data_IF_511859572842
#
_entry.id   IF_511859572842
#
_cell.length_a   1.000
_cell.length_b   1.000
_cell.length_c   1.000
_cell.angle_alpha   90.00
_cell.angle_beta   90.00
_cell.angle_gamma   90.00
#
_symmetry.space_group_name_H-M   'P 1'
#
loop_
_entity.id
_entity.type
_entity.pdbx_description
1 polymer ?
#
# COMPACT_ATOMS: atom_id res chain seq x y z
N UNK A 1 -32.83 1.63 32.15
CA UNK A 1 -30.77 1.80 32.35
C UNK A 1 -30.70 1.62 30.80
N UNK A 2 -31.43 0.91 29.87
CA UNK A 2 -31.06 0.68 28.51
C UNK A 2 -31.16 2.47 27.96
N UNK A 3 -32.21 3.47 28.38
CA UNK A 3 -32.44 4.13 27.03
C UNK A 3 -31.29 5.50 27.43
N UNK A 4 -30.96 5.32 28.88
CA UNK A 4 -29.67 6.45 28.81
C UNK A 4 -28.67 6.48 28.67
N UNK A 5 -28.15 4.87 28.96
CA UNK A 5 -26.75 4.45 28.25
C UNK A 5 -26.68 4.42 26.56
N UNK A 6 -27.73 4.07 26.22
CA UNK A 6 -27.97 4.35 24.05
C UNK A 6 -27.80 5.65 24.14
N UNK A 7 -28.59 6.79 24.71
CA UNK A 7 -27.84 8.54 24.55
C UNK A 7 -26.61 8.85 24.63
N UNK A 8 -26.19 8.50 26.14
CA UNK A 8 -24.85 9.06 26.12
C UNK A 8 -24.06 7.25 25.07
N UNK A 9 -23.96 6.87 24.46
CA UNK A 9 -23.14 6.29 23.45
C UNK A 9 -23.53 6.97 22.34
N UNK A 10 -24.75 7.15 21.68
CA UNK A 10 -24.90 8.28 20.79
C UNK A 10 -24.23 9.21 20.80
N UNK A 11 -24.26 10.69 21.71
CA UNK A 11 -23.65 11.65 22.55
C UNK A 11 -22.35 11.31 22.12
N UNK A 12 -21.59 10.35 23.22
CA UNK A 12 -20.14 10.24 22.76
C UNK A 12 -19.91 10.10 20.76
N UNK A 13 -20.50 9.26 20.08
CA UNK A 13 -20.35 9.02 18.77
C UNK A 13 -20.62 10.52 17.73
N UNK A 14 -21.42 11.25 18.08
CA UNK A 14 -21.72 12.81 17.26
C UNK A 14 -20.31 13.37 18.53
N UNK A 15 -19.79 13.29 19.23
CA UNK A 15 -18.61 14.08 19.92
C UNK A 15 -17.92 13.68 19.30
N UNK A 16 -17.15 12.39 18.59
CA UNK A 16 -16.26 12.08 18.27
C UNK A 16 -16.16 12.37 16.60
N UNK A 17 -17.73 12.59 15.99
CA UNK A 17 -17.66 12.89 14.63
C UNK A 17 -17.62 14.48 14.85
N UNK A 18 -17.82 15.21 15.73
CA UNK A 18 -17.48 16.78 15.86
C UNK A 18 -16.20 17.50 15.94
N UNK A 19 -15.40 16.89 16.96
CA UNK A 19 -14.20 16.36 17.16
C UNK A 19 -13.27 16.43 15.92
N UNK A 20 -13.77 14.91 15.14
CA UNK A 20 -13.15 14.55 13.89
C UNK A 20 -13.08 16.13 12.80
N UNK A 21 -14.35 16.63 12.96
CA UNK A 21 -14.90 17.50 11.49
C UNK A 21 -14.07 19.04 12.32
N UNK A 22 -14.03 19.13 13.22
CA UNK A 22 -13.58 20.38 13.94
C UNK A 22 -11.89 20.50 14.57
N UNK A 23 -11.36 18.87 13.79
CA UNK A 23 -9.88 18.96 14.28
C UNK A 23 -9.03 19.54 13.18
N UNK A 24 -7.73 19.65 13.52
CA UNK A 24 -7.05 20.23 12.44
C UNK A 24 -7.16 19.68 11.07
N UNK A 25 -7.33 18.34 11.32
CA UNK A 25 -7.63 17.84 9.65
C UNK A 25 -8.60 18.68 8.83
N UNK A 26 -9.86 18.90 9.33
CA UNK A 26 -11.24 19.74 8.11
C UNK A 26 -10.34 20.70 8.14
N UNK A 27 -9.66 21.55 8.82
CA UNK A 27 -9.76 22.84 8.76
C UNK A 27 -8.32 23.37 7.78
N UNK A 28 -6.90 22.32 7.89
CA UNK A 28 -5.96 22.45 7.47
C UNK A 28 -6.24 21.59 5.55
N UNK A 29 -7.45 20.80 5.97
CA UNK A 29 -7.74 20.41 4.59
C UNK A 29 -8.23 21.51 3.72
N UNK A 30 -9.26 22.24 4.50
CA UNK A 30 -10.05 23.57 3.78
C UNK A 30 -8.89 24.52 3.43
N UNK A 31 -7.76 24.93 4.47
CA UNK A 31 -6.91 26.12 4.41
C UNK A 31 -5.93 25.51 3.32
N UNK A 32 -5.50 24.17 3.53
CA UNK A 32 -4.59 23.62 1.68
C UNK A 32 -5.28 23.58 0.67
N UNK A 33 -6.56 23.08 0.54
CA UNK A 33 -7.55 23.06 -0.41
C UNK A 33 -7.78 24.66 -1.12
N UNK A 34 -7.75 25.46 -0.10
CA UNK A 34 -8.05 27.26 -0.78
C UNK A 34 -6.72 27.46 -2.06
N UNK A 35 -5.55 27.00 -1.63
CA UNK A 35 -4.56 27.38 -1.86
C UNK A 35 -3.48 26.47 -3.21
N UNK A 36 -4.42 25.67 -3.57
CA UNK A 36 -3.83 24.89 -4.74
C UNK A 36 -5.07 23.78 -5.47
N UNK A 37 -5.66 23.98 -6.49
CA UNK A 37 -6.65 23.29 -7.11
C UNK A 37 -5.90 21.74 -7.07
N UNK A 38 -7.11 21.15 -6.64
CA UNK A 38 -7.38 20.04 -7.07
C UNK A 38 -6.76 19.24 -8.21
N UNK A 39 -6.72 19.82 -9.33
CA UNK A 39 -5.75 19.08 -10.37
C UNK A 39 -4.35 18.87 -10.38
N UNK A 40 -3.76 19.39 -10.06
CA UNK A 40 -2.30 19.79 -9.71
C UNK A 40 -1.90 18.30 -8.44
N UNK A 41 -2.80 17.83 -7.24
CA UNK A 41 -2.31 16.91 -6.75
C UNK A 41 -2.90 15.64 -6.87
N UNK A 42 -3.61 15.23 -8.32
CA UNK A 42 -3.94 13.77 -9.01
C UNK A 42 -2.74 13.96 -9.79
N UNK A 43 -1.34 14.28 -10.34
CA UNK A 43 -0.68 13.96 -11.07
C UNK A 43 0.56 14.03 -9.99
N UNK A 44 0.88 14.69 -9.13
CA UNK A 44 1.95 14.50 -7.74
C UNK A 44 2.04 13.40 -6.94
N UNK A 45 0.53 13.28 -6.49
CA UNK A 45 0.48 11.79 -5.90
C UNK A 45 0.82 10.78 -6.51
N UNK A 46 0.68 10.41 -8.29
CA UNK A 46 0.96 9.26 -8.95
C UNK A 46 2.25 9.45 -9.13
N UNK A 47 3.20 10.03 -8.76
CA UNK A 47 4.68 10.22 -8.34
C UNK A 47 5.22 9.33 -7.35
N UNK A 48 6.59 8.26 -6.97
CA UNK A 48 6.77 7.94 -5.85
C UNK A 48 6.99 8.75 -4.83
N UNK A 49 7.81 9.94 -5.39
CA UNK A 49 7.93 11.04 -3.93
C UNK A 49 6.46 11.99 -3.96
N UNK A 50 5.82 11.82 -4.86
CA UNK A 50 4.83 12.76 -3.86
C UNK A 50 3.77 11.79 -2.90
N UNK A 51 3.53 10.47 -3.48
CA UNK A 51 2.82 9.35 -2.43
C UNK A 51 3.77 9.60 -1.09
N UNK A 52 5.48 9.14 -1.04
CA UNK A 52 6.22 9.15 -0.08
C UNK A 52 5.70 10.39 0.69
N UNK A 53 5.81 11.88 0.34
CA UNK A 53 5.39 12.72 1.39
C UNK A 53 3.71 12.91 1.84
N UNK A 54 2.51 12.45 1.29
CA UNK A 54 0.91 12.23 1.84
C UNK A 54 1.55 11.16 2.70
N UNK A 55 2.08 10.08 2.46
CA UNK A 55 2.10 9.04 3.26
C UNK A 55 2.90 9.40 4.49
N UNK A 56 4.15 10.24 4.79
CA UNK A 56 4.87 10.79 5.78
C UNK A 56 3.95 11.87 6.88
N UNK A 57 3.23 12.61 5.93
CA UNK A 57 2.16 13.51 6.57
C UNK A 57 1.14 12.83 7.66
N UNK A 58 0.12 11.77 6.53
CA UNK A 58 -0.33 11.09 7.36
C UNK A 58 -0.52 10.15 8.64
N UNK A 59 1.19 9.56 8.60
CA UNK A 59 2.04 9.18 9.74
C UNK A 59 2.14 9.96 10.41
N UNK A 60 2.72 11.36 10.42
CA UNK A 60 2.98 12.43 11.76
C UNK A 60 2.00 13.13 12.25
N UNK A 61 0.28 12.63 11.74
CA UNK A 61 -0.80 12.88 12.56
C UNK A 61 -1.45 11.91 13.07
N UNK A 62 -1.08 11.06 12.42
CA UNK A 62 -1.15 9.06 13.40
C UNK A 62 -0.77 9.05 14.36
N UNK A 63 1.06 9.51 14.38
CA UNK A 63 1.71 9.44 15.58
C UNK A 63 1.65 10.49 16.47
N UNK A 64 1.30 11.90 16.17
CA UNK A 64 0.50 12.85 16.99
C UNK A 64 -0.76 12.37 18.35
N UNK A 65 -1.59 11.70 17.25
CA UNK A 65 -2.57 11.15 17.74
C UNK A 65 -2.27 10.05 18.94
N UNK A 66 -1.58 9.02 18.84
CA UNK A 66 -1.16 8.29 19.37
C UNK A 66 -0.54 8.60 20.46
N UNK A 67 0.89 9.98 20.39
CA UNK A 67 1.53 10.31 21.49
C UNK A 67 0.38 11.05 22.09
N UNK A 68 -1.16 11.71 21.93
CA UNK A 68 -1.50 12.36 22.54
C UNK A 68 -2.57 11.06 23.54
N UNK A 69 -2.99 9.89 22.97
CA UNK A 69 -3.76 8.98 23.41
C UNK A 69 -2.66 8.54 24.64
N UNK A 70 -1.18 8.00 25.10
CA UNK A 70 -0.66 8.23 25.30
C UNK A 70 -0.41 8.81 26.68
N UNK A 71 -0.15 9.88 26.52
CA UNK A 71 -0.10 10.66 27.22
C UNK A 71 -0.95 11.28 28.26
N UNK A 72 -2.74 11.31 27.37
CA UNK A 72 -3.50 11.27 28.47
C UNK A 72 -4.16 10.06 29.21
N UNK A 73 -3.51 8.80 28.50
CA UNK A 73 -3.61 7.23 29.54
C UNK A 73 -2.60 6.99 30.39
N UNK A 74 -1.40 8.19 30.63
CA UNK A 74 -0.49 8.38 31.07
C UNK A 74 -1.07 9.01 32.79
N UNK A 75 -1.65 10.21 32.32
CA UNK A 75 -2.12 11.02 33.39
C UNK A 75 -3.81 10.18 33.89
N UNK A 76 -4.27 9.36 33.32
CA UNK A 76 -5.34 8.74 34.33
C UNK A 76 -4.62 7.72 34.96
N UNK A 77 -3.63 7.71 34.25
CA UNK A 77 -3.04 6.12 35.43
C UNK A 77 -2.89 7.03 36.60
N UNK A 78 -1.56 7.94 36.44
CA UNK A 78 -1.51 9.04 37.68
C UNK A 78 -2.97 9.24 38.72
N UNK A 79 -3.52 9.61 38.06
CA UNK A 79 -4.51 10.10 39.40
C UNK A 79 -5.25 9.20 39.92
N UNK A 80 -5.54 8.47 39.05
CA UNK A 80 -6.07 6.88 39.38
C UNK A 80 -5.01 6.44 40.73
N UNK A 81 -4.03 5.98 40.57
CA UNK A 81 -2.75 6.34 41.62
C UNK A 81 -2.89 6.79 42.72
N UNK A 82 -2.92 7.95 42.51
CA UNK A 82 -3.04 9.55 43.56
C UNK A 82 -4.21 8.94 44.26
N UNK A 83 -5.79 9.44 43.43
CA UNK A 83 -6.76 8.47 44.15
C UNK A 83 -6.88 7.19 44.89
N UNK A 84 -6.12 6.36 44.91
CA UNK A 84 -6.03 5.24 45.57
C UNK A 84 -5.12 5.11 46.88
N UNK A 85 -3.95 5.74 46.81
CA UNK A 85 -3.35 6.11 48.13
C UNK A 85 -3.92 7.16 48.96
N UNK A 86 -4.69 8.26 48.28
CA UNK A 86 -5.90 9.54 48.90
C UNK A 86 -6.89 8.15 49.78
N UNK A 87 -7.58 7.73 48.96
CA UNK A 87 -8.35 6.10 49.28
C UNK A 87 -7.79 5.63 50.65
N UNK A 88 -6.56 4.99 50.63
CA UNK A 88 -5.65 4.58 51.78
C UNK A 88 -5.42 5.21 52.63
N UNK A 89 -5.05 6.50 52.53
CA UNK A 89 -4.84 7.52 53.72
C UNK A 89 -6.24 7.43 54.31
N UNK A 90 -7.48 7.85 53.78
CA UNK A 90 -8.52 8.38 54.62
C UNK A 90 -8.67 6.92 55.50
N UNK A 91 -8.73 5.74 54.78
CA UNK A 91 -9.27 4.91 55.98
C UNK A 91 -8.38 4.17 57.14
N UNK A 92 -6.98 4.47 56.81
CA UNK A 92 -6.06 4.88 57.85
C UNK A 92 -6.39 5.60 59.02
N UNK A 93 -7.13 7.05 58.41
CA UNK A 93 -7.48 8.35 59.45
C UNK A 93 -8.58 7.83 59.89
N UNK A 94 -10.03 7.06 59.11
CA UNK A 94 -10.89 6.65 60.08
C UNK A 94 -10.64 5.77 61.27
N UNK A 95 -9.75 4.71 61.44
CA UNK A 95 -9.10 3.70 62.47
C UNK A 95 -8.59 4.41 63.33
N UNK A 96 -7.77 5.40 63.22
CA UNK A 96 -7.17 6.22 64.05
C UNK A 96 -8.16 7.36 64.66
N UNK A 97 -9.46 7.65 63.80
CA UNK A 97 -10.55 8.74 64.86
C UNK A 97 -11.50 7.78 65.74
N UNK A 98 -11.67 6.79 64.92
CA UNK A 98 -12.44 5.65 65.53
C UNK A 98 -11.64 5.37 67.32
N UNK A 99 -10.38 5.11 67.06
CA UNK A 99 -9.67 4.50 68.66
C UNK A 99 -9.61 6.20 69.07
N UNK A 100 -9.67 7.06 68.58
CA UNK A 100 -9.91 7.96 69.79
C UNK A 100 -11.49 8.61 70.37
N UNK A 101 -11.79 8.14 69.76
CA UNK A 101 -13.79 8.30 69.72
C UNK A 101 -13.77 7.28 70.99
N UNK A 102 -13.29 6.13 71.47
CA UNK A 102 -13.65 5.13 71.96
C UNK A 102 -12.27 5.30 73.45
N UNK A 103 -11.48 6.11 73.24
CA UNK A 103 -10.79 6.56 73.96
C UNK A 103 -11.28 7.76 74.99
N UNK A 104 -12.10 9.02 74.56
CA UNK A 104 -12.76 9.76 74.74
C UNK A 104 -14.28 8.79 75.63
N UNK A 105 -14.63 8.03 75.19
CA UNK A 105 -16.03 7.13 76.00
C UNK A 105 -15.55 6.43 77.09
N UNK A 106 -14.48 5.63 76.92
CA UNK A 106 -13.53 5.43 78.16
C UNK A 106 -13.15 6.26 79.13
N UNK A 107 -12.83 7.41 78.75
CA UNK A 107 -12.49 8.65 79.73
C UNK A 107 -13.88 9.33 80.06
N UNK A 108 -15.32 9.17 79.18
CA UNK A 108 -16.54 9.83 80.27
C UNK A 108 -16.62 11.22 79.37
N UNK A 109 -15.19 11.41 78.34
CA UNK A 109 -15.67 12.74 77.48
C UNK A 109 -16.04 12.87 76.54
N UNK A 110 -18.14 12.91 76.58
CA UNK A 110 -18.51 13.15 75.19
C UNK A 110 -18.35 13.96 74.10
N UNK A 111 -17.58 15.53 75.00
CA UNK A 111 -18.18 16.57 74.25
C UNK A 111 -16.87 16.19 72.84
N UNK A 112 -15.20 15.68 72.97
CA UNK A 112 -14.56 15.13 72.68
C UNK A 112 -14.70 14.14 71.70
N UNK A 113 -15.55 13.20 72.54
CA UNK A 113 -16.06 12.10 71.08
C UNK A 113 -17.13 12.92 70.31
N UNK A 114 -18.14 13.07 70.76
CA UNK A 114 -18.49 14.32 69.52
C UNK A 114 -18.22 14.87 68.29
N UNK A 115 -16.94 15.68 68.60
CA UNK A 115 -16.37 16.20 67.31
C UNK A 115 -15.50 15.41 67.12
N UNK A 116 -14.70 14.17 67.14
CA UNK A 116 -14.61 12.82 66.59
C UNK A 116 -15.11 12.78 65.67
N UNK A 117 -16.64 12.22 66.28
CA UNK A 117 -17.62 11.47 65.68
C UNK A 117 -18.19 12.20 64.26
N UNK A 118 -18.17 13.39 64.61
CA UNK A 118 -18.66 14.86 63.19
C UNK A 118 -17.24 14.58 62.67
N UNK A 119 -16.05 14.51 62.64
CA UNK A 119 -14.32 14.08 61.46
C UNK A 119 -14.48 12.98 61.06
N UNK A 120 -15.19 11.61 62.11
CA UNK A 120 -15.28 10.67 61.38
C UNK A 120 -16.14 10.50 59.99
N UNK A 121 -17.67 11.29 60.19
CA UNK A 121 -18.37 11.13 59.30
C UNK A 121 -18.02 12.13 58.03
N UNK A 122 -17.20 13.19 57.79
CA UNK A 122 -16.49 14.01 56.84
C UNK A 122 -15.56 12.76 56.32
N UNK A 123 -14.51 11.68 57.32
CA UNK A 123 -13.53 11.01 56.73
C UNK A 123 -14.92 9.78 55.89
N UNK A 124 -15.82 9.43 56.05
CA UNK A 124 -16.45 8.59 55.66
C UNK A 124 -17.26 9.14 54.24
N UNK A 125 -17.45 10.05 54.59
CA UNK A 125 -18.12 10.57 52.91
C UNK A 125 -16.91 11.03 51.98
N UNK A 126 -15.49 11.56 52.28
CA UNK A 126 -14.60 11.70 51.76
C UNK A 126 -14.08 10.67 50.79
N UNK A 127 -14.16 9.31 51.71
CA UNK A 127 -14.08 7.91 51.22
C UNK A 127 -15.15 7.48 50.18
N UNK A 128 -16.34 7.38 50.03
CA UNK A 128 -17.20 7.31 49.20
C UNK A 128 -17.23 8.20 48.16
N UNK A 129 -16.40 9.46 48.21
CA UNK A 129 -16.75 10.05 46.68
C UNK A 129 -15.07 9.43 46.24
N UNK A 130 -14.16 9.16 46.81
CA UNK A 130 -13.15 8.64 46.36
C UNK A 130 -12.86 7.23 45.71
N UNK A 131 -14.06 6.44 46.37
CA UNK A 131 -14.46 5.01 45.94
C UNK A 131 -14.92 5.25 44.45
N UNK A 132 -16.08 6.29 44.59
CA UNK A 132 -16.77 6.46 43.28
C UNK A 132 -15.91 6.56 41.73
N UNK A 133 -15.00 7.91 42.72
CA UNK A 133 -14.03 8.46 41.64
C UNK A 133 -12.98 7.26 41.14
N UNK A 134 -12.69 6.71 41.64
CA UNK A 134 -11.69 5.59 41.49
C UNK A 134 -11.99 4.30 40.42
N UNK A 135 -13.50 4.03 40.56
CA UNK A 135 -14.27 3.31 39.69
C UNK A 135 -14.27 4.17 38.26
N UNK A 136 -15.10 4.97 38.20
CA UNK A 136 -14.75 5.85 37.27
C UNK A 136 -13.34 6.11 36.44
N UNK A 137 -12.39 6.49 37.20
CA UNK A 137 -11.11 6.31 36.54
C UNK A 137 -10.56 5.06 36.12
N UNK A 138 -11.09 3.52 36.75
CA UNK A 138 -10.68 2.64 35.95
C UNK A 138 -11.30 2.42 34.77
N UNK A 139 -12.60 2.51 34.56
CA UNK A 139 -13.25 2.87 33.67
C UNK A 139 -13.14 3.75 32.43
N UNK A 140 -12.52 5.12 32.45
CA UNK A 140 -11.99 5.90 31.88
C UNK A 140 -10.37 5.48 31.35
N UNK A 141 -9.34 4.90 31.99
CA UNK A 141 -8.14 4.04 32.01
C UNK A 141 -8.21 3.24 31.25
N UNK A 142 -9.26 2.06 30.91
CA UNK A 142 -9.53 0.73 29.77
C UNK A 142 -9.95 1.46 28.63
N UNK A 143 -11.11 2.54 28.52
CA UNK A 143 -11.43 3.18 27.19
C UNK A 143 -10.48 3.88 26.70
N UNK A 144 -9.33 4.67 27.21
CA UNK A 144 -7.98 5.29 26.96
C UNK A 144 -7.03 4.05 26.30
N UNK A 145 -6.78 2.88 26.97
CA UNK A 145 -6.46 2.05 27.13
C UNK A 145 -6.65 1.74 24.83
N UNK A 146 -7.78 1.20 25.18
CA UNK A 146 -8.53 0.96 23.75
C UNK A 146 -7.97 1.81 22.97
N UNK A 147 -8.62 3.10 23.06
CA UNK A 147 -7.99 4.62 22.28
C UNK A 147 -6.52 3.89 21.91
N UNK A 148 -5.53 3.78 22.33
CA UNK A 148 -4.21 4.18 22.68
C UNK A 148 -3.82 2.94 21.68
N UNK A 149 -4.26 1.77 22.01
CA UNK A 149 -3.77 0.58 21.09
C UNK A 149 -4.61 0.41 19.79
N UNK A 150 -5.59 1.03 19.79
CA UNK A 150 -6.18 1.38 17.93
C UNK A 150 -5.54 2.03 17.52
N UNK A 151 -4.88 3.03 17.84
CA UNK A 151 -4.06 4.53 17.27
C UNK A 151 -2.66 3.94 16.85
N UNK A 152 -2.03 2.85 17.73
CA UNK A 152 -0.64 2.17 17.61
C UNK A 152 -1.14 0.99 16.14
N UNK A 153 -1.90 0.51 16.30
CA UNK A 153 -2.49 -0.51 14.79
C UNK A 153 -2.63 0.44 14.17
N UNK A 154 -3.38 1.35 13.68
CA UNK A 154 -3.43 2.36 12.60
C UNK A 154 -2.14 2.91 12.20
N UNK A 155 -1.67 3.24 13.02
CA UNK A 155 -0.18 4.11 12.84
C UNK A 155 0.47 3.35 12.33
N UNK A 156 0.31 1.45 12.73
CA UNK A 156 1.54 0.60 12.33
C UNK A 156 1.19 -0.25 10.52
N UNK A 157 0.04 0.12 10.37
CA UNK A 157 -0.51 -0.52 9.37
C UNK A 157 -0.64 0.74 8.21
N UNK A 158 -0.17 1.99 8.68
CA UNK A 158 -0.24 2.94 7.36
C UNK A 158 1.38 3.05 7.30
N UNK A 159 2.20 2.78 8.29
CA UNK A 159 3.97 2.45 8.08
C UNK A 159 3.95 1.42 7.01
N UNK A 160 2.95 0.14 7.28
CA UNK A 160 3.51 -0.80 5.96
C UNK A 160 3.09 -0.79 5.03
N UNK A 161 1.57 -0.23 4.97
CA UNK A 161 0.61 0.69 3.49
C UNK A 161 1.75 1.05 2.71
N UNK A 162 2.57 2.62 3.20
CA UNK A 162 3.07 3.30 2.54
C UNK A 162 4.54 2.47 2.63
N UNK A 163 5.11 1.85 2.88
CA UNK A 163 6.30 0.83 1.96
C UNK A 163 6.13 -0.20 1.20
N UNK A 164 4.74 -0.77 1.23
CA UNK A 164 4.19 -1.65 0.02
C UNK A 164 3.85 -0.59 -1.53
N UNK A 165 3.12 0.04 -0.72
CA UNK A 165 3.00 1.15 -2.36
C UNK A 165 3.84 1.70 -2.93
N UNK A 166 5.06 2.24 -1.83
CA UNK A 166 6.47 3.10 -2.39
C UNK A 166 6.72 1.82 -3.19
N UNK A 167 7.56 1.14 -2.94
CA UNK A 167 7.79 -0.39 -3.37
C UNK A 167 7.35 -0.69 -4.37
N UNK A 168 5.77 -1.13 -4.93
CA UNK A 168 5.03 -0.70 -6.20
C UNK A 168 5.53 0.05 -7.20
N UNK A 169 5.36 1.27 -6.32
CA UNK A 169 5.46 2.29 -7.23
C UNK A 169 6.72 2.51 -7.86
N UNK A 170 7.99 2.02 -7.21
CA UNK A 170 9.40 2.08 -7.47
C UNK A 170 9.55 1.38 -8.62
N UNK A 171 8.67 0.11 -8.78
CA UNK A 171 8.80 -0.78 -9.09
C UNK A 171 8.08 -0.51 -10.83
N UNK A 172 6.94 -0.17 -11.09
CA UNK A 172 6.69 0.63 -11.97
C UNK A 172 6.87 1.81 -12.53
N UNK A 173 7.79 2.33 -11.73
CA UNK A 173 9.01 3.58 -12.29
C UNK A 173 9.66 2.75 -13.49
N UNK A 174 10.39 1.74 -12.41
CA UNK A 174 11.58 1.26 -13.08
C UNK A 174 11.12 0.38 -14.54
N UNK A 175 10.10 -0.03 -14.27
CA UNK A 175 9.26 -0.69 -15.87
C UNK A 175 9.31 0.31 -17.04
N UNK A 176 8.29 0.99 -16.51
CA UNK A 176 8.04 2.21 -17.35
C UNK A 176 9.42 2.77 -18.06
N UNK A 177 10.25 3.79 -17.16
CA UNK A 177 11.48 4.15 -17.54
C UNK A 177 12.40 3.25 -18.73
N UNK A 178 12.44 1.61 -18.34
CA UNK A 178 12.42 0.79 -19.14
C UNK A 178 11.96 0.72 -20.44
N UNK A 179 10.91 1.10 -20.78
CA UNK A 179 10.10 0.73 -21.87
C UNK A 179 10.02 1.86 -22.78
N UNK A 180 10.00 3.24 -21.87
CA UNK A 180 10.35 4.65 -22.79
C UNK A 180 12.22 4.14 -23.15
N UNK A 181 12.91 3.70 -22.79
CA UNK A 181 14.33 3.27 -22.85
C UNK A 181 14.07 2.34 -24.26
N UNK A 182 13.71 1.50 -24.41
CA UNK A 182 12.99 0.47 -25.08
C UNK A 182 12.81 0.84 -26.60
N UNK A 183 11.85 2.07 -26.29
CA UNK A 183 11.09 2.69 -27.18
C UNK A 183 11.74 3.37 -28.79
N UNK A 184 12.64 4.20 -27.07
CA UNK A 184 13.39 5.35 -28.22
C UNK A 184 14.82 4.58 -28.76
N UNK A 185 15.38 3.09 -28.36
CA UNK A 185 15.85 2.16 -28.83
C UNK A 185 15.36 1.61 -29.96
N UNK A 186 14.12 1.23 -30.23
CA UNK A 186 13.32 0.64 -31.31
C UNK A 186 13.22 1.96 -32.12
N UNK A 187 12.70 3.18 -32.33
CA UNK A 187 12.54 4.21 -33.11
C UNK A 187 14.18 4.60 -33.58
N UNK A 188 15.32 4.45 -32.82
CA UNK A 188 16.71 4.06 -33.73
C UNK A 188 16.85 3.06 -34.46
N UNK A 189 16.33 1.81 -34.25
CA UNK A 189 16.56 0.55 -34.92
C UNK A 189 15.78 0.34 -36.18
N UNK A 190 14.59 1.03 -36.55
CA UNK A 190 13.30 0.77 -37.37
C UNK A 190 14.09 1.30 -39.21
N UNK A 191 15.21 2.23 -38.79
CA UNK A 191 15.99 2.83 -39.75
C UNK A 191 16.64 1.65 -40.18
N UNK A 192 17.25 1.17 -39.42
CA UNK A 192 18.64 -0.45 -39.72
C UNK A 192 17.72 -1.67 -39.84
N UNK A 193 16.50 -2.12 -39.67
CA UNK A 193 15.79 -2.99 -40.14
C UNK A 193 15.27 -2.82 -41.19
N UNK A 194 14.63 -1.51 -41.35
CA UNK A 194 14.05 -1.26 -43.09
C UNK A 194 15.76 -1.51 -43.99
N UNK A 195 16.42 -1.17 -43.55
CA UNK A 195 17.54 -1.23 -44.86
C UNK A 195 18.08 -2.60 -44.92
N UNK A 196 17.86 -3.75 -43.47
CA UNK A 196 18.30 -4.72 -44.02
C UNK A 196 16.96 -5.56 -44.52
N UNK A 197 16.15 -4.95 -44.66
CA UNK A 197 15.42 -5.75 -45.73
C UNK A 197 15.23 -5.39 -47.12
N UNK A 198 15.91 -4.02 -47.31
CA UNK A 198 16.21 -3.13 -48.50
C UNK A 198 17.26 -4.32 -48.91
N UNK A 199 18.21 -4.84 -48.10
CA UNK A 199 19.39 -5.36 -48.71
C UNK A 199 19.17 -6.68 -49.14
N UNK A 200 17.86 -7.35 -48.03
CA UNK A 200 17.91 -8.79 -48.53
C UNK A 200 17.02 -9.00 -49.75
N UNK A 201 15.97 -8.34 -49.78
CA UNK A 201 15.40 -7.81 -51.07
C UNK A 201 16.10 -7.43 -52.30
N UNK A 202 17.64 -7.06 -52.05
CA UNK A 202 18.53 -7.09 -53.23
C UNK A 202 19.30 -8.26 -53.41
N UNK A 203 19.43 -8.71 -52.41
CA UNK A 203 20.13 -10.42 -52.37
C UNK A 203 19.06 -11.16 -53.22
N UNK A 204 18.02 -11.04 -52.57
CA UNK A 204 16.60 -12.12 -53.69
C UNK A 204 16.35 -12.03 -54.96
N UNK A 205 16.77 -10.88 -55.32
CA UNK A 205 16.74 -10.53 -56.68
C UNK A 205 17.84 -10.27 -57.58
N UNK A 206 19.40 -10.50 -56.92
CA UNK A 206 20.38 -11.04 -57.17
C UNK A 206 20.35 -12.56 -57.81
N UNK A 207 20.01 -13.01 -56.71
CA UNK A 207 19.95 -14.88 -57.00
C UNK A 207 18.42 -15.39 -57.92
N UNK A 208 17.67 -14.22 -57.88
CA UNK A 208 16.75 -14.33 -59.45
C UNK A 208 17.28 -13.91 -60.18
N UNK A 209 18.29 -13.54 -60.66
CA UNK A 209 18.69 -12.79 -61.77
C UNK A 209 20.02 -13.72 -62.17
N UNK A 210 20.49 -14.77 -60.98
CA UNK A 210 21.31 -15.58 -61.85
C UNK A 210 20.85 -16.71 -61.66
N UNK A 211 20.16 -17.11 -60.91
CA UNK A 211 19.08 -18.74 -60.91
C UNK A 211 18.45 -18.12 -62.34
N UNK A 212 17.70 -17.12 -63.02
CA UNK A 212 17.29 -16.89 -64.55
C UNK A 212 18.16 -17.43 -65.70
N UNK A 213 19.66 -16.89 -65.42
CA UNK A 213 21.24 -16.94 -66.62
C UNK A 213 21.50 -18.33 -66.32
N UNK A 214 21.21 -19.26 -65.42
CA UNK A 214 21.20 -20.65 -64.89
C UNK A 214 20.34 -21.49 -66.02
N UNK A 215 19.17 -21.07 -65.79
CA UNK A 215 18.32 -21.48 -66.64
C UNK A 215 17.91 -21.16 -67.99
N UNK A 216 18.51 -20.44 -68.30
CA UNK A 216 18.90 -19.66 -70.12
C UNK A 216 20.23 -20.80 -70.17
N UNK A 217 21.08 -20.75 -69.48
CA UNK A 217 22.63 -21.69 -70.29
C UNK A 217 22.02 -23.17 -70.31
N UNK A 218 21.42 -24.11 -69.56
CA UNK A 218 21.28 -25.56 -69.29
C UNK A 218 19.77 -25.18 -70.25
N UNK A 219 18.84 -24.18 -70.48
CA UNK A 219 18.18 -24.29 -71.84
C UNK A 219 18.72 -24.53 -73.12
N UNK A 220 19.50 -23.70 -73.35
CA UNK A 220 20.20 -23.78 -74.56
C UNK A 220 20.85 -25.35 -74.49
N UNK A 221 21.94 -25.60 -73.53
CA UNK A 221 22.18 -26.98 -73.48
C UNK A 221 21.72 -27.79 -74.19
N UNK A 222 20.58 -28.00 -73.32
CA UNK A 222 19.34 -28.78 -73.68
C UNK A 222 19.01 -28.81 -75.06
N UNK A 223 18.40 -27.80 -75.82
CA UNK A 223 18.86 -27.45 -76.97
C UNK A 223 19.84 -28.56 -78.22
N UNK A 224 20.85 -27.70 -77.72
CA UNK A 224 21.86 -28.61 -78.27
C UNK A 224 22.54 -29.97 -78.37
N UNK A 225 21.67 -30.53 -77.76
CA UNK A 225 21.76 -32.07 -76.99
C UNK A 225 20.66 -32.60 -78.14
N UNK A 226 19.57 -32.06 -78.02
CA UNK A 226 18.38 -32.36 -78.79
C UNK A 226 18.25 -32.70 -80.46
N UNK A 227 19.34 -31.38 -80.89
CA UNK A 227 19.86 -31.36 -82.08
C UNK A 227 20.65 -32.56 -82.50
N UNK A 228 21.60 -32.78 -81.80
CA UNK A 228 22.44 -33.99 -82.06
C UNK A 228 22.20 -35.07 -81.80
N UNK A 229 21.18 -35.52 -81.00
CA UNK A 229 19.92 -36.90 -80.76
C UNK A 229 19.24 -37.11 -82.22
N UNK A 230 18.89 -35.88 -82.79
CA UNK A 230 18.07 -36.28 -83.98
C UNK A 230 19.27 -36.32 -85.18
N UNK A 231 20.20 -35.58 -85.22
CA UNK A 231 21.16 -36.53 -86.12
C UNK A 231 21.96 -37.82 -85.53
N UNK A 232 21.87 -38.12 -84.92
CA UNK A 232 22.41 -39.57 -84.60
C UNK A 232 21.27 -40.62 -84.73
N UNK A 233 19.50 -39.98 -84.85
CA UNK A 233 19.14 -40.40 -85.70
C UNK A 233 18.80 -40.85 -86.94
N UNK A 234 18.59 -39.74 -87.37
CA UNK A 234 18.62 -39.31 -88.94
C UNK A 234 19.95 -40.77 -89.54
N UNK A 235 21.21 -40.35 -88.56
CA UNK A 235 22.34 -41.62 -89.32
C UNK A 235 21.67 -43.11 -89.28
N UNK A 236 20.94 -43.39 -87.84
CA UNK A 236 21.11 -45.07 -87.70
C UNK A 236 19.96 -44.81 -88.46
N UNK A 237 18.45 -44.40 -89.12
CA UNK A 237 17.83 -44.51 -89.78
C UNK A 237 18.31 -44.89 -91.18
N UNK A 238 18.85 -44.57 -91.48
CA UNK A 238 20.25 -44.24 -92.80
C UNK A 238 20.47 -45.81 -92.84
N UNK A 239 21.91 -46.01 -91.95
CA UNK A 239 21.89 -47.08 -91.44
C UNK A 239 21.11 -48.63 -91.70
N UNK A 240 19.87 -48.29 -91.17
CA UNK A 240 19.03 -49.40 -90.88
C UNK A 240 18.61 -49.76 -92.46
N UNK A 241 17.92 -48.39 -92.78
CA UNK A 241 17.48 -48.23 -94.61
C UNK A 241 18.18 -49.31 -95.69
N UNK A 242 19.82 -48.90 -95.20
CA UNK A 242 20.86 -49.80 -95.74
C UNK A 242 20.78 -50.96 -95.78
N UNK A 243 20.56 -50.98 -94.43
CA UNK A 243 21.20 -52.73 -93.94
C UNK A 243 19.68 -53.18 -94.70
N UNK A 244 18.43 -53.39 -95.04
CA UNK A 244 16.66 -53.75 -95.54
C UNK A 244 17.18 -53.57 -97.04
N UNK A 245 17.66 -53.17 -97.59
CA UNK A 245 18.03 -53.00 -99.21
C UNK A 245 18.77 -54.08 -98.79
N UNK A 246 20.09 -54.60 -98.08
CA UNK A 246 20.95 -55.74 -98.47
C UNK A 246 20.46 -56.65 -98.27
N UNK A 247 18.95 -56.99 -97.24
CA UNK A 247 18.74 -58.31 -97.29
C UNK A 247 17.02 -58.93 -97.97
N UNK A 248 16.98 -57.40 -99.29
CA UNK A 248 15.72 -57.72 -99.91
C UNK A 248 16.06 -58.31 -101.46
N UNK A 249 17.47 -58.96 -101.19
CA UNK A 249 18.40 -59.25 -102.48
C UNK A 249 18.27 -60.85 -101.79
N UNK A 250 17.49 -61.47 -101.77
CA UNK A 250 17.53 -63.19 -102.19
C UNK A 250 16.06 -63.65 -102.60
#
# INVERSE_FOLDING_TARGET
MTNFMFIVLVAIVVILVVIFLNSSFGKQLRVKLKGRTDEVMRQDASTPEGAKDYYNAAIRDKEEFYNKASTTYAEISGRLDSAEKDLYNANKEIMRITKEINACLDNNDENSAMQYAMKKETVENKIKVLKDTIEEMKQAKMHQEEIRNQASSDLQKLKEEKEQVLFQMEADSQIIELHQSMDSMNMNNESERMLERVREGAKKTRRRAEGSRIAFDSSVQAQDMRLEASERERNARQTIEEMKRKRGNK
#
